data_IF_926978872004
#
_entry.id   IF_926978872004
#
_cell.length_a   1.000
_cell.length_b   1.000
_cell.length_c   1.000
_cell.angle_alpha   90.00
_cell.angle_beta   90.00
_cell.angle_gamma   90.00
#
_symmetry.space_group_name_H-M   'P 1'
#
loop_
_entity.id
_entity.type
_entity.pdbx_description
1 polymer ?
#
# COMPACT_ATOMS: atom_id res chain seq x y z
N UNK A 1 35.78 -0.90 -2.61
CA UNK A 1 36.49 0.19 -1.51
C UNK A 1 35.63 0.84 -0.94
N UNK A 2 35.51 0.72 0.12
CA UNK A 2 35.19 1.55 1.58
C UNK A 2 35.35 2.99 1.58
N UNK A 3 34.53 3.95 1.68
CA UNK A 3 34.87 5.56 1.51
C UNK A 3 35.17 5.60 2.89
N UNK A 4 34.91 5.22 3.81
CA UNK A 4 35.34 5.86 5.23
C UNK A 4 33.85 6.54 5.61
N UNK A 5 32.65 7.31 5.00
CA UNK A 5 31.48 7.60 5.24
C UNK A 5 30.86 7.00 5.88
N UNK A 6 31.02 5.83 6.80
CA UNK A 6 29.86 5.33 7.40
C UNK A 6 29.52 5.76 9.05
N UNK A 7 28.29 6.02 8.80
CA UNK A 7 27.61 6.32 9.91
C UNK A 7 26.07 6.66 9.69
N UNK A 8 24.96 6.76 10.70
CA UNK A 8 23.59 6.52 10.68
C UNK A 8 23.21 7.01 9.08
N UNK A 9 22.52 6.59 8.71
CA UNK A 9 21.64 6.79 7.21
C UNK A 9 22.22 7.31 6.16
N UNK A 10 23.74 6.83 5.86
CA UNK A 10 24.79 7.06 4.87
C UNK A 10 24.87 5.22 4.23
N UNK A 11 24.71 5.15 2.60
CA UNK A 11 25.07 3.71 1.67
C UNK A 11 26.03 3.69 0.79
N UNK A 12 26.92 3.02 0.76
CA UNK A 12 28.18 2.99 -0.44
C UNK A 12 27.35 2.57 -1.63
N UNK A 13 26.92 3.41 -2.18
CA UNK A 13 25.92 3.19 -3.62
C UNK A 13 26.50 2.82 -4.65
N UNK A 14 27.87 3.12 -4.84
CA UNK A 14 28.97 2.51 -5.99
C UNK A 14 29.15 1.40 -5.96
N UNK A 15 29.10 0.63 -4.72
CA UNK A 15 29.85 -0.52 -4.45
C UNK A 15 28.42 -1.39 -4.52
N UNK A 16 27.35 -0.85 -4.00
CA UNK A 16 26.37 -1.78 -4.37
C UNK A 16 25.74 -2.22 -5.93
N UNK A 17 26.28 -0.83 -6.81
CA UNK A 17 25.16 -0.55 -8.05
C UNK A 17 26.50 -1.93 -8.95
N UNK A 18 28.05 -1.87 -8.28
CA UNK A 18 28.70 -2.38 -8.98
C UNK A 18 28.25 -4.16 -8.46
N UNK A 19 28.03 -4.28 -7.52
CA UNK A 19 27.79 -5.77 -6.80
C UNK A 19 26.08 -6.30 -7.79
N UNK A 20 25.42 -5.44 -7.68
CA UNK A 20 24.23 -5.71 -8.43
C UNK A 20 24.37 -6.08 -9.88
N UNK A 21 25.37 -5.58 -10.15
CA UNK A 21 25.73 -5.80 -11.86
C UNK A 21 26.38 -6.77 -12.28
N UNK A 22 27.25 -7.48 -11.12
CA UNK A 22 28.28 -8.35 -10.96
C UNK A 22 27.33 -9.84 -10.89
N UNK A 23 26.02 -9.09 -10.48
CA UNK A 23 25.32 -10.43 -10.55
C UNK A 23 23.94 -10.34 -10.88
N UNK A 24 23.91 -10.00 -12.47
CA UNK A 24 22.65 -9.33 -12.89
C UNK A 24 21.56 -10.74 -13.21
N UNK A 25 21.94 -11.93 -13.33
CA UNK A 25 21.80 -13.29 -13.57
C UNK A 25 21.24 -14.20 -12.32
N UNK A 26 21.35 -13.35 -11.23
CA UNK A 26 20.89 -14.20 -9.75
C UNK A 26 18.99 -13.99 -10.41
N UNK A 27 18.55 -14.75 -10.06
CA UNK A 27 17.14 -14.72 -9.77
C UNK A 27 16.39 -13.88 -8.82
N UNK A 28 17.20 -13.68 -7.33
CA UNK A 28 16.37 -12.95 -6.86
C UNK A 28 17.67 -12.03 -5.99
N UNK A 29 17.08 -11.08 -6.09
CA UNK A 29 18.55 -10.44 -5.37
C UNK A 29 17.27 -9.67 -4.15
N UNK A 30 18.11 -10.12 -2.79
CA UNK A 30 17.61 -9.15 -1.22
C UNK A 30 19.23 -8.48 -0.54
N UNK A 31 18.26 -7.17 -0.91
CA UNK A 31 19.44 -6.12 0.24
C UNK A 31 19.15 -6.01 1.30
N UNK A 32 20.43 -6.36 2.07
CA UNK A 32 20.23 -5.51 3.93
C UNK A 32 20.56 -4.64 4.30
N UNK A 33 19.87 -3.92 5.13
CA UNK A 33 20.61 -2.62 5.58
C UNK A 33 19.83 -2.51 7.19
N UNK A 34 20.52 -1.72 7.55
CA UNK A 34 19.96 -1.27 8.99
C UNK A 34 18.79 -0.33 9.16
N UNK A 35 18.77 0.56 8.54
CA UNK A 35 17.58 1.92 8.71
C UNK A 35 16.58 1.92 6.97
N UNK A 36 15.45 1.63 7.48
CA UNK A 36 14.52 2.10 6.55
C UNK A 36 14.58 3.34 5.34
N UNK A 37 14.64 3.06 4.12
CA UNK A 37 14.49 4.41 3.42
C UNK A 37 13.14 5.24 2.93
N UNK A 38 12.04 4.72 3.06
CA UNK A 38 10.65 5.06 3.96
C UNK A 38 10.19 5.08 4.94
N UNK A 39 9.35 5.99 5.24
CA UNK A 39 8.92 6.55 6.55
C UNK A 39 7.89 5.02 6.99
N UNK A 40 7.88 4.14 8.31
CA UNK A 40 6.23 3.09 8.43
C UNK A 40 5.84 3.68 9.30
N UNK A 41 4.59 3.63 9.56
CA UNK A 41 3.63 3.75 11.08
C UNK A 41 3.51 4.72 11.21
N UNK A 42 4.14 6.10 10.39
CA UNK A 42 4.34 7.23 11.25
C UNK A 42 6.13 7.87 11.88
N UNK A 43 6.80 6.82 11.93
CA UNK A 43 8.01 6.81 12.03
C UNK A 43 8.51 7.53 10.77
N UNK A 44 9.08 8.70 10.94
CA UNK A 44 9.78 9.56 9.81
C UNK A 44 10.97 10.50 10.92
N UNK A 45 11.67 10.69 9.81
CA UNK A 45 12.69 11.38 10.13
C UNK A 45 14.16 11.52 9.36
N UNK A 46 15.16 11.82 8.87
CA UNK A 46 16.04 11.68 8.23
C UNK A 46 16.93 11.28 9.53
N UNK A 47 18.46 10.48 9.75
CA UNK A 47 18.89 9.92 10.30
C UNK A 47 18.98 9.12 11.31
N UNK A 48 17.87 9.64 11.98
CA UNK A 48 17.19 9.14 13.35
C UNK A 48 16.10 8.14 13.20
N UNK A 49 15.27 8.13 11.74
CA UNK A 49 14.34 6.54 11.52
C UNK A 49 14.51 6.50 10.07
N UNK A 50 15.11 7.08 9.42
CA UNK A 50 15.36 6.55 8.08
C UNK A 50 16.79 7.03 7.43
N UNK A 51 17.10 6.42 6.50
CA UNK A 51 18.04 7.09 5.77
C UNK A 51 17.99 8.05 4.91
N UNK A 52 19.43 8.80 5.26
CA UNK A 52 19.06 10.70 4.49
C UNK A 52 18.45 11.08 3.23
N UNK A 53 17.72 11.77 2.84
CA UNK A 53 16.78 11.88 1.80
C UNK A 53 17.23 11.46 0.67
N UNK A 54 18.80 12.21 0.00
CA UNK A 54 19.24 12.13 -0.57
C UNK A 54 20.31 10.42 -1.23
N UNK A 55 20.99 9.83 -0.49
CA UNK A 55 21.23 8.79 -0.04
C UNK A 55 20.61 7.98 -0.18
N UNK A 56 18.74 8.15 0.75
CA UNK A 56 18.05 6.97 0.39
C UNK A 56 17.59 7.47 -0.96
N UNK A 57 17.38 8.21 -1.62
CA UNK A 57 16.90 8.42 -3.36
C UNK A 57 18.04 7.24 -4.25
N UNK A 58 19.10 7.74 -3.71
CA UNK A 58 19.59 6.77 -4.50
C UNK A 58 19.90 5.86 -4.43
N UNK A 59 19.73 5.29 -3.65
CA UNK A 59 20.23 4.05 -2.98
C UNK A 59 18.87 3.14 -3.62
N UNK A 60 17.61 3.54 -3.09
CA UNK A 60 16.32 3.10 -3.84
C UNK A 60 16.52 3.14 -5.18
N UNK A 61 17.07 4.21 -5.95
CA UNK A 61 16.80 4.11 -7.55
C UNK A 61 18.06 2.66 -7.47
N UNK A 62 18.73 2.72 -7.40
CA UNK A 62 19.67 1.60 -7.81
C UNK A 62 18.89 -0.07 -7.40
N UNK A 63 18.16 0.06 -6.03
CA UNK A 63 17.23 -1.20 -6.03
C UNK A 63 16.47 -1.46 -7.53
N UNK A 64 15.49 -0.39 -7.93
CA UNK A 64 14.76 -0.50 -8.54
C UNK A 64 15.02 -0.77 -9.90
N UNK A 65 16.36 -0.10 -10.43
CA UNK A 65 17.15 -0.59 -11.44
C UNK A 65 17.49 -1.88 -11.54
N UNK A 66 18.11 -2.38 -10.77
CA UNK A 66 18.73 -4.01 -10.90
C UNK A 66 17.12 -4.98 -10.11
N UNK A 67 15.87 -4.17 -10.37
CA UNK A 67 15.13 -5.42 -9.91
C UNK A 67 15.21 -6.04 -8.63
N UNK A 68 16.00 -5.57 -7.53
CA UNK A 68 15.87 -5.87 -6.53
C UNK A 68 14.50 -6.46 -5.85
N UNK A 69 14.62 -7.98 -5.23
CA UNK A 69 12.86 -8.13 -4.59
C UNK A 69 12.71 -7.77 -3.63
N UNK A 70 13.56 -7.25 -2.61
CA UNK A 70 13.23 -6.91 -1.42
C UNK A 70 14.27 -5.97 -0.54
N UNK A 71 14.41 -4.86 -0.14
CA UNK A 71 15.15 -4.23 0.58
C UNK A 71 14.71 -4.95 2.53
N UNK A 72 15.71 -5.63 3.04
CA UNK A 72 15.31 -5.86 4.86
C UNK A 72 15.87 -4.99 5.42
N UNK A 73 15.06 -4.47 6.62
CA UNK A 73 15.88 -3.24 7.13
C UNK A 73 15.22 -3.44 8.53
N UNK A 74 15.87 -2.48 9.49
CA UNK A 74 15.60 -3.16 11.30
C UNK A 74 15.57 -1.43 11.15
N UNK A 75 15.95 -1.23 12.61
CA UNK A 75 15.85 0.15 13.26
C UNK A 75 14.91 0.14 14.12
N UNK A 76 13.72 0.36 13.14
CA UNK A 76 12.28 0.72 14.58
C UNK A 76 11.51 -0.41 14.58
N UNK A 77 11.39 -0.12 15.80
CA UNK A 77 11.12 -1.18 16.68
C UNK A 77 9.20 -1.39 16.22
N UNK A 78 9.11 -1.52 15.43
CA UNK A 78 7.74 -2.11 14.44
C UNK A 78 7.85 -3.03 13.22
N UNK A 79 7.04 -3.33 12.70
CA UNK A 79 6.97 -4.30 11.29
C UNK A 79 5.84 -3.41 10.59
N UNK A 80 6.25 -3.13 9.42
CA UNK A 80 5.71 -2.68 8.42
C UNK A 80 6.69 -3.34 7.03
N UNK A 81 5.46 -3.33 5.82
CA UNK A 81 6.01 -4.09 4.80
C UNK A 81 5.40 -2.69 3.51
N UNK A 82 6.34 -2.12 2.59
CA UNK A 82 6.09 -0.96 1.87
C UNK A 82 6.37 -1.36 0.74
N UNK A 83 5.67 -1.59 -0.52
CA UNK A 83 6.14 -1.54 -1.80
C UNK A 83 6.64 0.15 -2.37
N UNK A 84 7.73 0.18 -2.91
CA UNK A 84 7.66 1.33 -3.59
C UNK A 84 8.32 0.98 -4.89
N UNK A 85 7.53 0.97 -6.34
CA UNK A 85 8.10 0.91 -7.82
C UNK A 85 8.49 -1.19 -8.01
N UNK A 86 7.68 -1.51 -7.24
CA UNK A 86 7.52 -3.01 -7.24
C UNK A 86 8.94 -3.83 -6.07
N UNK A 87 9.45 -2.72 -5.79
CA UNK A 87 10.83 -3.11 -4.40
C UNK A 87 10.00 -2.97 -3.18
N UNK A 88 9.98 -4.48 -2.50
CA UNK A 88 9.67 -4.68 -1.37
C UNK A 88 10.59 -3.44 0.05
N UNK A 89 10.64 -2.96 0.79
CA UNK A 89 10.96 -2.69 1.92
C UNK A 89 10.08 -3.68 2.88
N UNK A 90 10.94 -4.28 3.31
CA UNK A 90 10.67 -5.43 4.51
C UNK A 90 11.51 -4.80 5.93
N UNK A 91 10.49 -4.08 6.97
CA UNK A 91 10.98 -3.73 7.98
C UNK A 91 10.54 -4.57 9.71
N UNK A 92 11.58 -5.06 10.00
CA UNK A 92 11.62 -5.85 11.14
C UNK A 92 12.11 -5.42 12.44
N UNK A 93 11.84 -5.09 13.24
CA UNK A 93 13.00 -4.54 14.31
C UNK A 93 12.00 -5.22 15.68
N UNK A 94 10.99 -5.42 15.98
CA UNK A 94 10.88 -5.77 16.82
C UNK A 94 10.93 -7.48 17.63
N UNK A 95 12.20 -7.96 17.75
CA UNK A 95 12.32 -8.79 18.11
C UNK A 95 12.50 -9.19 19.67
N UNK A 96 12.57 -8.08 20.54
CA UNK A 96 13.22 -8.08 22.06
C UNK A 96 13.19 -6.88 22.47
N UNK A 97 12.49 -5.87 22.05
CA UNK A 97 12.88 -4.49 23.19
C UNK A 97 11.19 -3.70 23.87
N UNK A 98 10.56 -5.32 24.23
CA UNK A 98 9.46 -4.97 24.68
C UNK A 98 8.95 -3.56 25.53
N UNK A 99 9.71 -3.15 25.81
CA UNK A 99 9.71 -1.54 27.52
C UNK A 99 9.79 -0.50 26.53
N UNK A 100 10.34 -0.64 25.52
CA UNK A 100 10.17 0.71 24.39
C UNK A 100 9.23 0.46 23.36
N UNK A 101 8.82 -0.47 23.09
CA UNK A 101 7.84 -0.94 21.88
C UNK A 101 5.86 -0.19 22.51
N UNK A 102 6.21 0.69 21.16
CA UNK A 102 4.89 1.45 21.45
C UNK A 102 3.67 0.58 21.23
N UNK A 103 2.75 0.92 21.88
CA UNK A 103 1.07 0.14 22.34
C UNK A 103 0.64 -0.12 20.58
N UNK A 104 0.73 0.61 20.01
CA UNK A 104 0.32 0.38 18.38
C UNK A 104 1.24 -0.73 17.93
N UNK A 105 1.66 -1.53 18.41
CA UNK A 105 3.29 -2.04 17.95
C UNK A 105 3.54 -3.45 18.43
N UNK A 106 4.03 -4.69 18.37
CA UNK A 106 3.94 -6.14 18.74
C UNK A 106 5.47 -6.59 18.63
N UNK A 107 5.60 -7.27 19.48
CA UNK A 107 6.83 -8.13 19.96
C UNK A 107 6.68 -9.26 18.47
N UNK A 108 7.63 -9.59 17.83
CA UNK A 108 7.37 -10.21 16.36
C UNK A 108 9.06 -11.13 15.89
N UNK A 109 8.46 -12.28 14.99
CA UNK A 109 9.47 -12.52 14.23
C UNK A 109 8.61 -13.01 12.93
N UNK A 110 9.85 -12.85 11.88
CA UNK A 110 9.42 -12.47 10.51
C UNK A 110 10.06 -14.21 9.91
N UNK A 111 9.50 -14.90 9.34
CA UNK A 111 9.69 -15.94 8.52
C UNK A 111 9.40 -16.00 6.97
N UNK A 112 10.41 -16.45 6.81
CA UNK A 112 10.52 -15.94 5.37
C UNK A 112 10.51 -17.43 4.54
N UNK A 113 9.90 -17.53 3.09
CA UNK A 113 10.53 -18.33 2.41
C UNK A 113 10.54 -18.03 1.14
N UNK A 114 11.67 -18.06 0.09
CA UNK A 114 11.89 -17.59 -1.13
C UNK A 114 12.37 -18.89 -2.42
N UNK A 115 11.47 -18.96 -2.70
CA UNK A 115 11.60 -19.97 -3.97
C UNK A 115 11.33 -19.66 -5.35
N UNK A 116 11.43 -20.41 -6.46
CA UNK A 116 10.91 -19.96 -7.82
C UNK A 116 9.78 -19.31 -7.95
N UNK A 117 8.59 -19.24 -7.53
CA UNK A 117 7.25 -18.34 -7.04
C UNK A 117 7.57 -17.19 -6.77
N UNK A 118 8.83 -16.76 -5.94
CA UNK A 118 8.67 -15.56 -5.63
C UNK A 118 8.96 -15.54 -3.98
N UNK A 119 8.76 -14.65 -3.31
CA UNK A 119 9.12 -14.41 -1.51
C UNK A 119 7.95 -14.86 -0.94
N UNK A 120 7.54 -15.38 -0.12
CA UNK A 120 6.97 -15.12 1.18
C UNK A 120 7.20 -15.07 2.19
N UNK A 121 6.30 -14.57 3.16
CA UNK A 121 6.95 -14.27 4.64
C UNK A 121 4.94 -14.37 5.29
N UNK A 122 5.25 -14.78 6.49
CA UNK A 122 4.26 -14.58 7.92
C UNK A 122 5.18 -13.95 9.22
N UNK A 123 3.98 -12.91 9.71
CA UNK A 123 5.05 -12.53 11.23
C UNK A 123 4.39 -13.12 12.32
N UNK A 124 4.88 -13.45 12.99
CA UNK A 124 4.48 -14.40 14.26
C UNK A 124 4.17 -13.56 15.46
N UNK A 125 3.75 -13.30 16.46
CA UNK A 125 3.70 -12.77 17.72
C UNK A 125 4.15 -13.56 18.56
N UNK A 126 4.25 -13.15 19.45
CA UNK A 126 4.59 -14.27 20.75
C UNK A 126 3.92 -15.24 21.25
N UNK A 127 2.76 -15.45 20.81
CA UNK A 127 2.05 -16.67 21.29
C UNK A 127 1.89 -17.52 19.81
N UNK A 128 2.77 -17.27 18.76
CA UNK A 128 2.95 -17.74 17.79
C UNK A 128 1.66 -17.66 16.65
N UNK A 129 1.14 -16.99 17.14
CA UNK A 129 0.04 -16.12 15.68
C UNK A 129 0.52 -15.29 14.68
N UNK A 130 0.22 -15.53 13.60
CA UNK A 130 0.37 -14.87 12.21
C UNK A 130 -0.90 -13.80 12.35
N UNK A 131 0.38 -12.69 11.78
CA UNK A 131 -0.41 -11.25 12.23
C UNK A 131 -0.76 -10.51 10.56
N UNK A 132 0.39 -10.71 9.97
CA UNK A 132 0.65 -10.26 8.60
C UNK A 132 1.41 -11.51 7.83
N UNK A 133 1.08 -11.29 6.57
CA UNK A 133 2.10 -12.04 5.23
C UNK A 133 1.45 -11.54 4.13
N UNK A 134 2.46 -12.15 2.90
CA UNK A 134 2.56 -11.59 1.81
C UNK A 134 3.10 -13.28 0.46
N UNK A 135 2.38 -13.49 -0.14
CA UNK A 135 3.00 -13.86 -1.12
C UNK A 135 3.26 -12.60 -2.62
N UNK A 136 4.73 -12.86 -2.90
CA UNK A 136 4.99 -11.64 -3.70
C UNK A 136 6.07 -12.14 -4.85
N UNK A 137 5.82 -11.89 -6.29
CA UNK A 137 4.58 -11.33 -6.48
C UNK A 137 3.32 -11.11 -6.75
N UNK A 138 2.54 -9.89 -6.86
CA UNK A 138 0.58 -10.68 -5.95
C UNK A 138 0.42 -11.30 -7.39
N UNK A 139 -0.09 -12.74 -7.12
CA UNK A 139 -1.02 -13.04 -7.84
C UNK A 139 -2.25 -12.22 -8.50
N UNK A 140 -2.23 -12.15 -9.76
CA UNK A 140 -3.07 -10.59 -10.53
C UNK A 140 -3.97 -11.71 -10.88
N UNK A 141 -5.08 -10.94 -10.96
CA UNK A 141 -6.37 -11.80 -11.89
C UNK A 141 -6.34 -11.47 -13.44
N UNK A 142 -6.50 -12.56 -14.03
CA UNK A 142 -7.04 -13.01 -15.24
C UNK A 142 -8.00 -11.84 -15.96
N UNK A 143 -7.65 -11.56 -17.25
CA UNK A 143 -8.76 -10.33 -17.52
C UNK A 143 -10.07 -10.93 -17.71
N UNK A 144 -10.82 -12.32 -17.76
CA UNK A 144 -11.48 -12.87 -17.25
C UNK A 144 -12.38 -12.74 -16.00
N UNK A 145 -11.53 -12.43 -15.10
CA UNK A 145 -11.75 -12.37 -13.51
C UNK A 145 -12.61 -10.86 -13.20
N UNK A 146 -12.06 -9.66 -14.40
CA UNK A 146 -12.66 -8.24 -13.99
C UNK A 146 -14.55 -8.37 -14.46
N UNK A 147 -14.61 -7.24 -13.20
CA UNK A 147 -15.91 -7.51 -13.22
C UNK A 147 -16.72 -5.55 -12.96
N UNK A 148 -17.20 -5.00 -14.14
CA UNK A 148 -17.29 -3.58 -14.20
C UNK A 148 -18.66 -3.29 -13.44
N UNK A 149 -18.43 -2.29 -12.65
CA UNK A 149 -19.35 -1.57 -11.68
C UNK A 149 -20.11 -0.21 -12.52
N UNK A 150 -21.04 0.03 -11.95
CA UNK A 150 -22.26 0.30 -12.96
C UNK A 150 -22.24 2.00 -12.37
N UNK A 151 -22.12 3.02 -12.93
CA UNK A 151 -21.55 4.42 -12.15
C UNK A 151 -23.09 4.47 -11.27
N UNK A 152 -23.31 5.20 -9.77
CA UNK A 152 -24.08 5.50 -8.87
C UNK A 152 -24.24 4.06 -7.97
N UNK A 153 -25.16 4.17 -7.50
CA UNK A 153 -25.50 3.19 -6.29
C UNK A 153 -25.73 1.87 -6.52
N UNK A 154 -25.27 1.22 -5.86
CA UNK A 154 -25.54 -0.63 -6.51
C UNK A 154 -25.24 -1.23 -5.55
N UNK A 155 -25.65 -2.50 -5.19
CA UNK A 155 -25.71 -3.60 -4.04
C UNK A 155 -23.80 -3.77 -4.29
N UNK A 156 -23.49 -4.26 -3.25
CA UNK A 156 -22.00 -4.60 -3.13
C UNK A 156 -22.35 -6.13 -4.20
N UNK A 157 -20.59 -6.31 -4.74
CA UNK A 157 -20.92 -7.65 -5.91
C UNK A 157 -20.43 -8.60 -4.54
N UNK A 158 -19.99 -8.36 -3.56
CA UNK A 158 -19.00 -8.99 -2.58
C UNK A 158 -19.60 -8.50 -0.72
N UNK A 159 -19.13 -9.10 0.60
CA UNK A 159 -19.25 -8.96 1.34
C UNK A 159 -17.97 -10.05 1.73
N UNK A 160 -16.93 -9.27 2.19
CA UNK A 160 -15.93 -10.47 2.74
C UNK A 160 -15.96 -10.17 4.50
N UNK A 161 -15.71 -11.36 5.45
CA UNK A 161 -15.29 -11.26 6.44
C UNK A 161 -14.27 -10.58 7.21
N UNK A 162 -14.16 -9.65 8.36
CA UNK A 162 -13.13 -8.55 8.55
C UNK A 162 -12.04 -10.13 8.64
N UNK A 163 -11.22 -9.25 8.18
CA UNK A 163 -9.49 -10.45 7.89
C UNK A 163 -8.54 -10.76 9.13
N UNK A 164 -9.19 -10.18 10.40
CA UNK A 164 -8.76 -10.30 11.71
C UNK A 164 -7.97 -11.77 12.23
N UNK A 165 -8.45 -12.73 11.54
CA UNK A 165 -7.92 -14.63 11.79
C UNK A 165 -7.16 -14.82 10.59
N UNK A 166 -6.12 -15.03 10.36
CA UNK A 166 -5.33 -15.43 9.43
C UNK A 166 -6.02 -16.68 9.04
N UNK A 167 -6.02 -16.38 7.21
CA UNK A 167 -7.01 -17.49 6.25
C UNK A 167 -7.77 -17.02 5.96
N UNK A 168 -8.13 -15.55 6.26
CA UNK A 168 -9.27 -15.01 5.46
C UNK A 168 -8.72 -13.67 4.55
N UNK A 169 -7.56 -13.81 4.23
CA UNK A 169 -7.33 -12.67 3.19
C UNK A 169 -7.85 -12.96 1.88
N UNK A 170 -7.63 -11.70 1.51
CA UNK A 170 -7.92 -10.70 0.17
C UNK A 170 -7.39 -9.68 -0.66
N UNK A 171 -7.19 -10.13 -1.87
CA UNK A 171 -6.65 -9.20 -2.43
C UNK A 171 -7.48 -8.59 -3.31
N UNK A 172 -8.33 -7.20 -3.03
CA UNK A 172 -9.46 -7.07 -3.85
C UNK A 172 -8.55 -5.41 -4.90
N UNK A 173 -9.04 -5.54 -5.90
CA UNK A 173 -8.29 -4.73 -7.00
C UNK A 173 -9.09 -3.98 -7.87
N UNK A 174 -9.23 -2.33 -7.04
CA UNK A 174 -10.10 -1.61 -8.56
C UNK A 174 -9.40 -1.03 -9.66
N UNK A 175 -9.87 -1.00 -10.82
CA UNK A 175 -9.08 -0.13 -12.09
C UNK A 175 -10.14 0.90 -12.22
N UNK A 176 -9.59 1.88 -12.49
CA UNK A 176 -10.52 3.50 -12.32
C UNK A 176 -9.97 4.29 -13.89
N UNK A 177 -10.57 4.50 -14.44
CA UNK A 177 -10.43 4.91 -16.04
C UNK A 177 -11.50 6.37 -16.13
N UNK A 178 -10.54 7.36 -16.82
CA UNK A 178 -11.61 8.35 -17.00
C UNK A 178 -10.90 9.40 -17.38
N UNK A 179 -11.50 10.74 -17.92
CA UNK A 179 -10.27 11.82 -18.07
C UNK A 179 -11.05 12.92 -16.63
N UNK A 180 -9.70 13.64 -15.65
CA UNK A 180 -9.74 14.12 -14.58
C UNK A 180 -10.56 15.75 -15.13
N UNK A 181 -10.84 16.88 -13.61
CA UNK A 181 -11.21 17.80 -14.17
C UNK A 181 -10.45 18.92 -15.15
N UNK A 182 -10.57 19.64 -15.62
CA UNK A 182 -9.29 20.81 -15.84
C UNK A 182 -8.88 21.47 -14.91
N UNK A 183 -10.18 21.70 -14.29
CA UNK A 183 -10.05 22.18 -12.75
C UNK A 183 -10.30 21.96 -11.54
N UNK A 184 -9.62 22.03 -9.81
CA UNK A 184 -10.73 21.04 -8.99
C UNK A 184 -10.12 22.71 -8.38
N UNK A 185 -11.65 22.52 -7.69
CA UNK A 185 -11.56 23.31 -6.50
C UNK A 185 -11.52 23.13 -5.04
N UNK A 186 -10.44 22.12 -4.95
CA UNK A 186 -9.68 21.45 -3.50
C UNK A 186 -10.83 20.79 -3.27
N UNK A 187 -12.40 20.48 -3.79
CA UNK A 187 -13.30 19.89 -3.13
C UNK A 187 -13.41 18.15 -3.27
N UNK A 188 -13.32 17.27 -2.56
CA UNK A 188 -13.14 15.60 -2.67
C UNK A 188 -13.96 15.03 -3.77
N UNK A 189 -13.55 14.46 -4.77
CA UNK A 189 -13.92 14.15 -5.55
C UNK A 189 -13.71 12.23 -5.37
N UNK A 190 -15.48 11.36 -5.87
CA UNK A 190 -15.40 10.30 -6.02
C UNK A 190 -15.52 9.19 -6.73
N UNK A 191 -14.44 8.04 -6.62
CA UNK A 191 -14.17 7.27 -7.42
C UNK A 191 -15.51 6.26 -7.30
N UNK A 192 -14.96 5.58 -5.61
CA UNK A 192 -16.02 4.61 -5.02
C UNK A 192 -16.28 4.99 -3.68
N UNK A 193 -17.15 4.64 -2.88
CA UNK A 193 -17.56 4.39 -1.85
C UNK A 193 -18.43 3.30 -1.25
N UNK A 194 -18.03 2.77 -0.30
CA UNK A 194 -18.80 1.55 0.27
C UNK A 194 -19.27 2.06 1.87
N UNK A 195 -20.30 1.88 1.80
CA UNK A 195 -21.35 2.33 2.99
C UNK A 195 -22.72 1.98 3.25
N UNK A 196 -23.16 1.96 4.45
CA UNK A 196 -24.40 1.47 5.01
C UNK A 196 -25.46 2.81 5.40
N UNK A 197 -26.58 2.55 5.41
CA UNK A 197 -27.97 3.81 5.37
C UNK A 197 -27.92 4.06 6.67
N UNK A 198 -26.53 3.88 7.47
CA UNK A 198 -26.39 4.13 9.13
C UNK A 198 -26.14 6.10 8.88
N UNK A 199 -26.14 6.74 10.28
CA UNK A 199 -25.85 7.85 9.92
C UNK A 199 -23.78 8.15 10.54
N UNK A 200 -23.49 7.46 9.97
CA UNK A 200 -21.96 6.84 10.20
C UNK A 200 -21.32 7.59 9.03
N UNK A 201 -19.72 8.04 8.82
CA UNK A 201 -18.80 8.16 7.53
C UNK A 201 -18.71 7.00 6.54
N UNK A 202 -18.77 6.85 5.82
CA UNK A 202 -18.66 5.78 4.84
C UNK A 202 -16.94 5.31 5.27
N UNK A 203 -16.74 3.80 5.69
CA UNK A 203 -15.89 2.95 6.34
C UNK A 203 -14.93 2.97 5.09
N UNK A 204 -14.98 3.04 3.74
CA UNK A 204 -14.55 3.12 2.72
C UNK A 204 -14.59 3.94 2.03
N UNK A 205 -13.68 4.97 1.38
CA UNK A 205 -13.74 5.71 0.27
C UNK A 205 -12.58 5.74 -0.84
N UNK A 206 -12.49 5.87 -1.95
CA UNK A 206 -11.34 5.93 -2.77
C UNK A 206 -11.79 7.20 -3.72
N UNK A 207 -11.01 8.20 -3.85
CA UNK A 207 -10.73 9.38 -4.42
C UNK A 207 -9.92 10.36 -4.45
N UNK A 208 -10.75 11.45 -5.26
CA UNK A 208 -9.46 12.62 -6.10
C UNK A 208 -9.59 13.64 -4.60
N UNK A 209 -8.55 14.34 -3.82
CA UNK A 209 -8.66 15.41 -2.93
C UNK A 209 -7.55 16.30 -3.42
N UNK A 210 -7.91 17.63 -3.16
CA UNK A 210 -7.35 18.86 -3.12
C UNK A 210 -7.31 19.33 -4.64
N UNK A 211 -6.82 20.23 -5.42
CA UNK A 211 -6.63 21.26 -6.50
C UNK A 211 -5.91 20.70 -7.22
N UNK A 212 -4.55 19.38 -7.06
CA UNK A 212 -4.03 18.42 -7.86
C UNK A 212 -4.63 17.40 -8.09
N UNK A 213 -5.92 17.07 -7.21
CA UNK A 213 -6.47 15.62 -7.89
C UNK A 213 -5.67 14.38 -7.50
N UNK A 214 -5.23 14.47 -6.16
CA UNK A 214 -4.87 13.92 -5.46
C UNK A 214 -5.48 12.06 -5.21
N UNK A 215 -4.82 11.21 -5.88
CA UNK A 215 -5.58 9.67 -5.69
C UNK A 215 -5.19 9.66 -4.09
N UNK A 216 -6.64 8.98 -3.39
CA UNK A 216 -6.49 8.96 -1.89
C UNK A 216 -7.60 8.39 -1.20
N UNK A 217 -7.22 7.14 -0.52
CA UNK A 217 -8.35 6.06 -0.06
C UNK A 217 -8.32 6.71 1.63
N UNK A 218 -9.73 6.20 2.10
CA UNK A 218 -9.99 6.51 3.42
C UNK A 218 -10.60 5.62 4.11
N UNK A 219 -9.95 5.17 5.27
CA UNK A 219 -10.51 3.79 6.09
C UNK A 219 -11.09 4.66 7.15
N UNK A 220 -12.62 4.31 7.58
CA UNK A 220 -13.15 4.79 9.05
C UNK A 220 -13.67 3.75 10.09
N UNK A 221 -12.41 2.66 10.64
CA UNK A 221 -13.03 1.56 11.13
C UNK A 221 -13.80 1.50 12.08
N UNK A 222 -13.77 2.98 12.90
CA UNK A 222 -14.42 2.98 14.09
C UNK A 222 -15.32 4.30 14.05
N UNK A 223 -16.37 3.96 13.58
CA UNK A 223 -17.49 5.30 14.32
C UNK A 223 -17.10 6.58 15.09
N UNK A 224 -17.39 7.32 14.94
CA UNK A 224 -16.94 8.90 15.22
C UNK A 224 -15.32 9.01 15.91
N UNK A 225 -14.79 8.32 14.84
CA UNK A 225 -13.02 8.69 14.69
C UNK A 225 -12.71 9.33 13.53
N UNK A 226 -11.52 10.24 13.56
CA UNK A 226 -11.38 10.61 11.79
C UNK A 226 -10.67 9.49 11.08
N UNK A 227 -11.25 9.56 9.84
CA UNK A 227 -11.02 8.85 9.21
C UNK A 227 -9.07 8.65 8.42
N UNK A 228 -8.60 7.48 8.35
CA UNK A 228 -7.51 7.60 8.14
C UNK A 228 -6.96 7.41 6.64
N UNK A 229 -6.25 8.03 6.16
CA UNK A 229 -5.35 8.40 5.08
C UNK A 229 -4.54 7.67 4.30
N UNK A 230 -4.57 7.49 2.93
CA UNK A 230 -3.40 6.79 2.25
C UNK A 230 -3.57 7.48 0.84
N UNK A 231 -2.43 8.03 0.45
CA UNK A 231 -1.85 9.06 -0.84
C UNK A 231 -1.49 8.47 -1.57
N UNK A 232 -2.06 8.45 -2.73
CA UNK A 232 -1.24 8.18 -4.50
C UNK A 232 -0.70 9.19 -4.99
N UNK A 233 -0.73 8.88 -6.30
CA UNK A 233 -0.37 9.95 -7.32
C UNK A 233 -1.50 11.06 -7.49
N UNK A 234 -0.66 12.36 -8.11
CA UNK A 234 -1.67 13.07 -8.58
C UNK A 234 -1.88 12.83 -9.78
N UNK A 235 -3.12 13.11 -10.15
CA UNK A 235 -3.60 13.11 -11.60
C UNK A 235 -3.46 14.62 -12.08
N UNK A 236 -3.14 14.34 -13.50
CA UNK A 236 -2.80 15.80 -14.03
C UNK A 236 -4.59 16.32 -14.70
N UNK A 237 -4.28 17.08 -14.77
CA UNK A 237 -5.99 18.22 -14.78
C UNK A 237 -6.13 17.99 -16.08
N UNK A 238 -7.07 18.00 -16.63
CA UNK A 238 -7.67 17.40 -18.22
C UNK A 238 -7.20 16.39 -18.90
N UNK A 239 -6.83 15.20 -18.12
CA UNK A 239 -5.93 13.92 -18.97
C UNK A 239 -6.69 13.24 -18.56
N UNK A 240 -6.50 12.20 -19.58
CA UNK A 240 -7.09 10.75 -19.24
C UNK A 240 -6.03 10.14 -18.37
N UNK A 241 -6.51 9.43 -17.56
CA UNK A 241 -6.32 8.22 -16.83
C UNK A 241 -6.29 6.64 -16.32
N UNK A 242 -5.41 5.70 -16.20
CA UNK A 242 -6.27 4.60 -15.69
C UNK A 242 -5.28 4.38 -14.57
N UNK A 243 -5.74 4.11 -13.79
CA UNK A 243 -5.06 3.43 -12.32
C UNK A 243 -5.74 2.17 -11.62
N UNK A 244 -4.94 2.04 -11.16
CA UNK A 244 -4.90 0.44 -10.11
C UNK A 244 -5.09 0.45 -9.00
N UNK A 245 -6.14 0.24 -8.30
CA UNK A 245 -5.62 0.81 -6.60
C UNK A 245 -6.07 -1.04 -5.80
N UNK A 246 -4.99 -1.12 -5.43
CA UNK A 246 -5.59 -2.59 -4.50
C UNK A 246 -5.19 -2.71 -3.02
N UNK A 247 -6.13 -3.57 -2.46
CA UNK A 247 -5.94 -3.61 -0.85
C UNK A 247 -5.81 -5.13 -0.74
N UNK A 248 -4.67 -5.42 0.08
CA UNK A 248 -4.22 -6.65 0.13
C UNK A 248 -4.34 -6.83 1.91
N UNK A 249 -5.40 -7.55 2.28
CA UNK A 249 -5.72 -7.40 4.00
C UNK A 249 -4.92 -8.30 4.83
N UNK A 250 -4.09 -8.63 4.25
CA UNK A 250 -2.75 -9.99 5.18
C UNK A 250 -1.53 -9.01 5.12
N UNK A 251 -1.33 -7.81 4.25
CA UNK A 251 -0.16 -7.08 4.37
C UNK A 251 0.53 -5.75 5.84
N UNK A 252 -0.82 -5.78 6.24
CA UNK A 252 -0.62 -4.71 7.51
C UNK A 252 -1.45 -3.27 6.70
N UNK A 253 -0.74 -2.03 7.17
CA UNK A 253 -0.84 -0.73 6.81
C UNK A 253 -0.06 -0.77 5.44
N UNK A 254 0.86 -1.06 5.14
CA UNK A 254 1.23 -1.22 3.43
C UNK A 254 0.87 -1.81 2.47
N UNK A 255 -0.24 -2.79 2.74
CA UNK A 255 -0.97 -3.62 2.00
C UNK A 255 -2.01 -2.77 1.25
N UNK A 256 -1.98 -1.10 0.86
CA UNK A 256 -3.09 -0.44 -0.14
C UNK A 256 -2.38 0.11 -0.95
N UNK A 257 -2.29 -0.44 -2.24
CA UNK A 257 -1.60 -0.41 -3.11
C UNK A 257 -1.68 0.57 -4.64
N UNK A 258 -1.09 0.85 -5.17
CA UNK A 258 -1.36 1.50 -6.40
C UNK A 258 -0.37 0.97 -7.45
N UNK A 259 -1.21 1.54 -9.06
CA UNK A 259 -0.19 1.19 -10.18
C UNK A 259 -1.44 2.01 -11.68
N UNK A 260 -0.35 2.75 -12.23
CA UNK A 260 -1.29 3.46 -13.23
C UNK A 260 -1.21 1.92 -14.41
N UNK A 261 -0.45 0.77 -14.88
CA UNK A 261 -1.20 -0.32 -15.84
C UNK A 261 -1.01 -1.53 -15.67
N UNK A 262 -0.83 -2.47 -16.23
CA UNK A 262 -1.01 -4.01 -15.64
C UNK A 262 0.72 -3.89 -16.10
N UNK A 263 1.44 -3.63 -16.58
CA UNK A 263 3.04 -3.49 -16.94
C UNK A 263 3.52 -2.88 -15.74
N UNK A 264 2.87 -1.59 -15.08
CA UNK A 264 3.37 -0.88 -14.28
C UNK A 264 3.55 -1.34 -13.05
N UNK A 265 4.90 -1.04 -12.14
CA UNK A 265 5.41 -1.89 -10.57
C UNK A 265 4.06 -1.13 -9.52
N UNK A 266 3.71 -1.90 -9.17
CA UNK A 266 2.86 -1.87 -7.69
C UNK A 266 3.58 -0.37 -6.66
N UNK A 267 3.04 -0.10 -5.68
CA UNK A 267 3.42 1.16 -5.07
C UNK A 267 2.54 0.76 -4.06
N UNK A 268 2.69 1.03 -2.97
CA UNK A 268 2.18 1.72 -1.51
C UNK A 268 1.99 2.98 -1.47
N UNK A 269 0.70 3.31 -1.28
CA UNK A 269 0.05 4.47 -1.10
C UNK A 269 0.54 5.12 0.28
N UNK A 270 1.09 6.32 0.07
CA UNK A 270 2.15 6.74 1.41
C UNK A 270 1.04 7.03 2.30
N UNK A 271 1.04 6.79 3.82
CA UNK A 271 0.82 6.72 5.04
C UNK A 271 1.37 6.96 6.13
N UNK A 272 0.77 6.89 7.09
CA UNK A 272 1.37 7.32 8.47
C UNK A 272 0.78 5.88 9.76
N UNK A 273 0.14 4.93 9.22
CA UNK A 273 -0.71 4.25 9.85
C UNK A 273 -0.24 2.95 10.38
N UNK A 274 -0.52 2.92 11.31
CA UNK A 274 0.17 1.30 12.32
C UNK A 274 -0.48 0.17 11.41
N UNK A 275 -2.00 0.11 11.54
CA UNK A 275 -2.67 -0.32 10.75
C UNK A 275 -3.55 -0.11 9.64
N UNK A 276 -3.42 -1.71 8.86
CA UNK A 276 -4.07 -1.36 7.41
C UNK A 276 -5.40 -1.73 6.98
N UNK A 277 -6.01 -2.41 6.44
CA UNK A 277 -7.38 -2.93 5.99
C UNK A 277 -7.90 -4.03 6.32
N UNK A 278 -7.23 -4.78 7.33
CA UNK A 278 -7.67 -6.00 7.70
C UNK A 278 -8.85 -5.76 8.90
N UNK A 279 -8.77 -4.29 9.60
CA UNK A 279 -10.00 -4.23 10.66
C UNK A 279 -11.27 -3.49 9.50
N UNK A 280 -11.13 -3.61 8.17
CA UNK A 280 -11.96 -3.23 7.01
C UNK A 280 -13.05 -3.40 7.73
N UNK A 281 -14.49 -3.39 8.11
CA UNK A 281 -16.09 -3.56 7.64
C UNK A 281 -16.31 -3.58 6.28
N UNK A 282 -16.19 -4.27 5.75
CA UNK A 282 -17.15 -4.32 3.94
C UNK A 282 -18.34 -3.91 4.18
N UNK A 283 -19.24 -3.56 3.36
CA UNK A 283 -19.90 -2.48 3.38
C UNK A 283 -21.18 -3.13 1.94
N UNK A 284 -22.58 -3.59 2.31
CA UNK A 284 -23.50 -3.83 1.76
C UNK A 284 -23.46 -3.39 0.09
N UNK A 285 -23.74 -1.87 0.58
CA UNK A 285 -23.30 -0.89 -0.67
C UNK A 285 -22.64 0.10 -1.20
N UNK A 286 -22.27 -0.19 -2.22
CA UNK A 286 -21.18 0.80 -2.90
C UNK A 286 -21.90 1.55 -4.11
N UNK A 287 -21.07 2.88 -4.24
CA UNK A 287 -21.40 3.85 -5.15
C UNK A 287 -19.97 4.55 -5.83
N UNK A 288 -20.43 4.34 -7.08
CA UNK A 288 -19.61 4.68 -7.91
C UNK A 288 -19.50 6.44 -8.73
N UNK A 289 -18.70 6.94 -8.74
CA UNK A 289 -18.95 8.70 -9.14
C UNK A 289 -19.05 9.05 -8.01
N UNK A 290 -20.05 9.14 -7.06
CA UNK A 290 -20.27 9.72 -5.67
C UNK A 290 -20.66 9.18 -4.49
N UNK A 291 -19.94 9.79 -3.70
CA UNK A 291 -20.22 9.46 -2.30
C UNK A 291 -21.66 9.13 -1.67
N UNK A 292 -21.90 8.37 -0.63
CA UNK A 292 -22.83 8.23 0.52
C UNK A 292 -24.28 8.90 0.19
N UNK A 293 -23.86 10.44 0.11
CA UNK A 293 -25.25 11.00 -0.43
C UNK A 293 -25.44 11.26 -1.41
N UNK A 294 -24.67 10.53 -2.58
CA UNK A 294 -25.13 10.66 -3.79
C UNK A 294 -25.17 12.05 -4.36
N UNK A 295 -25.95 12.81 -5.57
CA UNK A 295 -25.80 13.26 -6.20
C UNK A 295 -25.38 14.72 -5.96
N UNK A 296 -25.68 15.21 -4.59
CA UNK A 296 -25.75 16.39 -3.57
C UNK A 296 -24.27 16.13 -2.49
N UNK A 297 -23.57 14.81 -2.93
CA UNK A 297 -21.91 14.56 -2.60
C UNK A 297 -21.37 15.30 -2.85
N UNK A 298 -20.01 14.12 -3.20
CA UNK A 298 -18.73 14.23 -3.86
C UNK A 298 -18.78 13.74 -5.36
N UNK A 299 -19.42 14.45 -5.98
CA UNK A 299 -19.25 13.80 -7.43
C UNK A 299 -17.96 13.44 -8.31
N UNK A 300 -17.60 12.51 -9.01
CA UNK A 300 -16.54 12.63 -9.60
C UNK A 300 -16.93 13.87 -10.86
N UNK A 301 -15.78 14.83 -10.80
CA UNK A 301 -16.14 16.25 -12.00
C UNK A 301 -15.42 16.02 -13.30
N UNK A 302 -14.68 15.02 -13.26
CA UNK A 302 -14.20 14.88 -14.75
C UNK A 302 -15.16 13.78 -15.66
N UNK A 303 -14.68 13.40 -16.71
CA UNK A 303 -15.59 12.99 -18.03
C UNK A 303 -15.43 10.95 -17.85
N UNK A 304 -16.26 10.44 -18.25
CA UNK A 304 -16.08 8.63 -18.84
C UNK A 304 -15.68 8.58 -18.02
N UNK A 305 -15.70 8.10 -16.06
CA UNK A 305 -15.42 7.30 -15.02
C UNK A 305 -15.78 6.00 -15.52
N UNK A 306 -14.93 5.10 -15.82
CA UNK A 306 -15.11 3.71 -15.81
C UNK A 306 -14.95 3.20 -14.43
N UNK A 307 -15.29 2.00 -13.87
CA UNK A 307 -14.70 1.57 -12.64
C UNK A 307 -15.23 -0.13 -12.73
N UNK A 308 -13.95 -0.81 -12.90
CA UNK A 308 -14.13 -2.14 -12.78
C UNK A 308 -13.24 -2.89 -11.05
N UNK A 309 -13.67 -4.11 -11.07
CA UNK A 309 -12.56 -4.93 -9.64
C UNK A 309 -12.83 -6.05 -10.15
N UNK A 310 -12.19 -7.04 -9.58
CA UNK A 310 -11.39 -8.56 -9.13
C UNK A 310 -11.41 -8.36 -7.72
N UNK A 311 -11.56 -9.75 -7.35
CA UNK A 311 -11.50 -10.15 -6.11
C UNK A 311 -10.68 -11.68 -6.33
N UNK A 312 -9.77 -11.59 -5.25
CA UNK A 312 -9.15 -13.25 -5.36
C UNK A 312 -8.69 -13.82 -3.45
N UNK A 313 -9.25 -14.44 -3.28
CA UNK A 313 -8.85 -15.25 -2.00
C UNK A 313 -7.68 -15.42 -2.18
N UNK A 314 -7.28 -15.39 -1.16
CA UNK A 314 -5.53 -15.16 -0.94
C UNK A 314 -5.24 -16.72 -0.09
N UNK A 315 -5.22 -18.00 -0.36
CA UNK A 315 -4.97 -19.27 0.41
C UNK A 315 -3.05 -18.83 1.03
#
# INVERSE_FOLDING_TARGET
>A
MWSGLGGEGRVETAWLAQTLRDHTDARHKLVLGHHPVHPINGYAGAYQRTIEAENGRAFWQILVEHNVLAYLCSHIMAFDVQVQQGVLQILTGGAGTLPLTPATEYLHAVQCALDAEGLRYQVLDTSGQAREWLHWPLALPSESAWHELAHGVQDAPFVLPNAEAAGNAHLVIWRFEGITADAADGTPQTLLSMWNAGPQLAPFWIGLMGAEQRAALLLSPEPGRSPRYWLGPTLEAGQPFAIQIAIHTGMGPGGLLWRWRDDAPWSTLRNANAWGAERLAWQPTWSVGYDQRGEPGRPFRGEALRAAFAEIALQ
#
